data_IF_988545865100
#
_entry.id   IF_988545865100
#
_cell.length_a   1.000
_cell.length_b   1.000
_cell.length_c   1.000
_cell.angle_alpha   90.00
_cell.angle_beta   90.00
_cell.angle_gamma   90.00
#
_symmetry.space_group_name_H-M   'P 1'
#
loop_
_entity.id
_entity.type
_entity.pdbx_description
1 polymer ?
#
# COMPACT_ATOMS: atom_id res chain seq x y z
N UNK A 1 -7.60 -18.90 0.84
CA UNK A 1 -7.04 -18.31 0.22
C UNK A 1 -6.54 -17.39 1.27
N UNK A 2 -5.06 -16.25 0.87
CA UNK A 2 -4.24 -15.49 1.49
C UNK A 2 -5.52 -14.29 1.99
N UNK A 3 -5.18 -14.17 3.04
CA UNK A 3 -6.36 -12.14 3.52
C UNK A 3 -5.55 -11.30 2.48
N UNK A 4 -4.91 -11.25 1.87
CA UNK A 4 -4.07 -10.11 0.60
C UNK A 4 -4.77 -10.43 -0.59
N UNK A 5 -4.80 -12.03 -0.72
CA UNK A 5 -5.23 -12.18 -1.83
C UNK A 5 -6.87 -12.16 -1.68
N UNK A 6 -7.19 -12.20 -1.04
CA UNK A 6 -9.09 -11.76 -1.11
C UNK A 6 -8.83 -10.22 -1.41
N UNK A 7 -8.69 -9.44 -0.54
CA UNK A 7 -8.19 -7.93 -1.04
C UNK A 7 -7.54 -7.30 -2.22
N UNK A 8 -6.59 -8.17 -2.73
CA UNK A 8 -5.96 -8.08 -4.17
C UNK A 8 -7.53 -8.12 -4.98
N UNK A 9 -8.19 -9.28 -4.86
CA UNK A 9 -9.36 -9.75 -5.77
C UNK A 9 -10.88 -8.88 -6.09
N UNK A 10 -10.97 -8.56 -4.67
CA UNK A 10 -11.88 -7.59 -4.30
C UNK A 10 -11.76 -6.05 -4.83
N UNK A 11 -10.51 -5.53 -4.52
CA UNK A 11 -10.39 -4.60 -5.15
C UNK A 11 -10.59 -4.35 -7.02
N UNK A 12 -9.84 -5.50 -7.51
CA UNK A 12 -9.53 -5.57 -8.71
C UNK A 12 -11.20 -5.85 -9.66
N UNK A 13 -11.87 -6.21 -8.69
CA UNK A 13 -13.38 -6.65 -9.31
C UNK A 13 -14.02 -4.97 -9.26
N UNK A 14 -13.51 -4.38 -8.54
CA UNK A 14 -14.30 -2.79 -8.40
C UNK A 14 -13.39 -1.85 -9.25
N UNK A 15 -12.61 -2.66 -9.72
CA UNK A 15 -11.54 -1.45 -10.74
C UNK A 15 -12.38 -1.85 -11.87
N UNK A 16 -12.28 -3.09 -12.21
CA UNK A 16 -13.21 -3.69 -13.95
C UNK A 16 -14.54 -3.09 -13.52
N UNK A 17 -15.55 -2.71 -12.64
CA UNK A 17 -16.61 -2.19 -12.46
C UNK A 17 -16.34 -0.76 -12.83
N UNK A 18 -15.89 -0.03 -12.20
CA UNK A 18 -15.39 1.38 -12.26
C UNK A 18 -15.15 1.88 -13.87
N UNK A 19 -14.00 0.63 -14.51
CA UNK A 19 -13.75 0.83 -15.92
C UNK A 19 -14.70 0.53 -16.51
N UNK A 20 -15.94 0.15 -16.02
CA UNK A 20 -17.13 -0.82 -17.29
C UNK A 20 -18.16 -0.20 -16.71
N UNK A 21 -18.41 0.81 -15.83
CA UNK A 21 -19.31 2.44 -15.60
C UNK A 21 -18.37 3.58 -16.55
N UNK A 22 -17.45 4.11 -17.04
CA UNK A 22 -16.90 4.99 -16.85
C UNK A 22 -15.76 5.39 -16.06
N UNK A 23 -16.24 5.42 -14.68
CA UNK A 23 -15.79 5.88 -13.66
C UNK A 23 -14.53 5.39 -13.53
N UNK A 24 -13.45 6.86 -13.68
CA UNK A 24 -12.17 6.91 -12.79
C UNK A 24 -12.11 6.31 -11.66
N UNK A 25 -10.73 5.40 -11.02
CA UNK A 25 -10.63 5.50 -9.55
C UNK A 25 -9.17 5.75 -9.89
N UNK A 26 -8.66 6.52 -8.72
CA UNK A 26 -7.31 7.17 -8.66
C UNK A 26 -6.36 6.42 -7.85
N UNK A 27 -4.92 6.52 -8.42
CA UNK A 27 -3.95 5.36 -7.09
C UNK A 27 -4.17 5.80 -5.59
N UNK A 28 -4.71 6.68 -5.42
CA UNK A 28 -4.09 7.53 -3.78
C UNK A 28 -5.74 6.29 -2.75
N UNK A 29 -6.56 6.56 -4.10
CA UNK A 29 -8.11 6.08 -3.51
C UNK A 29 -7.98 4.18 -3.59
N UNK A 30 -7.19 3.70 -4.76
CA UNK A 30 -6.64 2.13 -4.50
C UNK A 30 -5.61 1.83 -3.19
N UNK A 31 -4.66 2.20 -2.97
CA UNK A 31 -4.11 2.75 -1.88
C UNK A 31 -4.85 2.89 -0.76
N UNK A 32 -5.78 3.67 -0.48
CA UNK A 32 -7.25 3.85 0.52
C UNK A 32 -7.50 2.30 0.94
N UNK A 33 -8.62 2.12 -0.26
CA UNK A 33 -9.23 0.57 -0.16
C UNK A 33 -8.75 -0.15 0.79
N UNK A 34 -7.56 -0.75 -0.23
CA UNK A 34 -6.92 -1.90 0.44
C UNK A 34 -6.82 -1.54 1.85
N UNK A 35 -5.83 -0.39 2.06
CA UNK A 35 -5.59 -0.27 3.82
C UNK A 35 -6.70 -0.29 4.54
N UNK A 36 -8.15 0.49 4.66
CA UNK A 36 -10.03 0.32 4.65
C UNK A 36 -9.59 -1.33 4.88
N UNK A 37 -9.64 -2.14 4.03
CA UNK A 37 -10.13 -3.55 3.71
C UNK A 37 -8.97 -4.09 4.63
N UNK A 38 -7.69 -3.99 4.82
CA UNK A 38 -6.84 -4.97 5.66
C UNK A 38 -7.35 -3.94 7.12
N UNK A 39 -7.42 -2.91 7.93
CA UNK A 39 -8.08 -2.32 9.00
C UNK A 39 -9.24 -3.31 9.40
N UNK A 40 -10.21 -3.26 8.43
CA UNK A 40 -11.53 -3.88 8.80
C UNK A 40 -11.29 -5.47 9.66
N UNK A 41 -10.12 -6.13 8.86
CA UNK A 41 -10.01 -7.46 9.30
C UNK A 41 -9.97 -7.34 11.01
N UNK A 42 -9.66 -6.50 11.71
CA UNK A 42 -8.95 -6.24 13.40
C UNK A 42 -8.01 -6.96 13.45
N UNK A 43 -6.91 -7.16 13.32
CA UNK A 43 -5.58 -7.92 13.36
C UNK A 43 -4.49 -7.24 14.66
N UNK A 44 -4.92 -7.93 15.85
CA UNK A 44 -4.67 -7.71 17.16
C UNK A 44 -3.14 -7.40 17.04
N UNK A 45 -2.37 -7.96 15.97
CA UNK A 45 -0.99 -7.64 15.60
C UNK A 45 -0.45 -6.53 14.33
N UNK A 46 -1.35 -5.84 13.91
CA UNK A 46 -1.23 -4.99 12.93
C UNK A 46 -1.80 -3.35 13.39
N UNK A 47 -1.27 -2.92 13.19
CA UNK A 47 -2.25 -1.39 13.23
C UNK A 47 -1.32 -0.74 12.07
N UNK A 48 -2.28 0.01 11.26
CA UNK A 48 -2.01 0.84 10.01
C UNK A 48 -1.69 2.46 10.75
N UNK A 49 -1.11 3.22 10.19
CA UNK A 49 -1.46 4.76 9.86
C UNK A 49 -1.09 5.18 8.91
N UNK A 50 -1.85 6.13 8.55
CA UNK A 50 -1.65 7.03 6.81
C UNK A 50 -1.39 7.87 8.00
N UNK A 51 -0.04 8.63 6.89
CA UNK A 51 0.43 10.02 6.76
C UNK A 51 -0.54 11.14 6.84
N UNK A 52 -0.37 12.26 7.45
CA UNK A 52 -1.45 12.98 7.27
C UNK A 52 -0.74 13.80 6.25
N UNK A 53 -2.03 14.57 5.15
CA UNK A 53 -1.27 15.52 4.08
C UNK A 53 -0.64 16.54 4.41
N UNK A 54 -1.16 16.98 5.57
CA UNK A 54 0.24 18.11 5.85
C UNK A 54 1.40 18.07 6.47
N UNK A 55 1.82 16.80 6.68
CA UNK A 55 3.24 16.65 6.92
C UNK A 55 3.85 15.25 5.40
N UNK A 56 3.08 15.07 4.87
CA UNK A 56 3.73 14.28 3.72
C UNK A 56 4.96 14.92 3.10
N UNK A 57 5.09 16.60 2.98
CA UNK A 57 5.98 17.14 2.47
C UNK A 57 7.40 17.21 3.78
N UNK A 58 7.42 16.41 4.42
CA UNK A 58 8.42 16.54 5.56
C UNK A 58 8.80 14.74 5.72
N UNK A 59 7.61 14.05 5.83
CA UNK A 59 8.42 12.73 6.09
C UNK A 59 7.83 11.36 4.88
N UNK A 60 7.72 12.17 3.78
CA UNK A 60 8.10 11.56 2.55
C UNK A 60 7.43 9.64 2.45
N UNK A 61 6.45 9.53 3.34
CA UNK A 61 5.98 8.18 3.39
C UNK A 61 4.41 8.33 3.28
N UNK A 62 3.75 7.10 2.33
CA UNK A 62 2.14 7.50 2.12
C UNK A 62 1.29 6.99 3.66
N UNK A 63 1.88 5.87 4.26
CA UNK A 63 0.99 4.92 5.67
C UNK A 63 2.51 4.68 5.92
N UNK A 64 2.44 3.82 7.39
CA UNK A 64 3.01 3.31 8.18
C UNK A 64 2.28 1.47 8.62
N UNK A 65 3.10 0.86 8.62
CA UNK A 65 2.62 -0.61 9.14
C UNK A 65 3.35 -0.82 10.32
N UNK A 66 2.80 -1.00 11.40
CA UNK A 66 3.24 -0.74 12.74
C UNK A 66 2.87 -2.91 13.40
N UNK A 67 3.79 -3.38 13.08
CA UNK A 67 3.55 -5.33 13.14
C UNK A 67 4.13 -5.51 14.22
N UNK A 68 3.25 -5.94 15.26
CA UNK A 68 4.20 -6.67 16.27
C UNK A 68 2.75 -6.69 17.88
N UNK A 69 3.70 -7.32 18.51
CA UNK A 69 2.30 -7.19 19.99
C UNK A 69 2.97 -6.64 21.44
N UNK A 70 1.93 -6.07 22.12
CA UNK A 70 3.00 -5.76 23.49
C UNK A 70 4.08 -6.62 24.41
N UNK A 71 3.62 -8.06 23.95
CA UNK A 71 4.93 -9.14 24.73
C UNK A 71 6.27 -9.07 23.79
N UNK A 72 5.83 -8.73 22.51
CA UNK A 72 7.02 -8.85 21.50
C UNK A 72 7.54 -7.92 20.74
N UNK A 73 7.13 -6.47 21.55
CA UNK A 73 7.33 -5.46 20.80
C UNK A 73 6.84 -4.90 19.33
N UNK A 74 6.96 -4.15 19.01
CA UNK A 74 6.64 -3.09 17.56
C UNK A 74 7.67 -3.27 16.35
N UNK A 75 7.50 -3.56 15.23
CA UNK A 75 8.31 -3.24 13.88
C UNK A 75 7.42 -2.08 13.21
N UNK A 76 8.31 -0.90 12.95
CA UNK A 76 7.68 0.09 11.49
C UNK A 76 8.26 -0.17 10.44
N UNK A 77 7.62 -0.20 9.31
CA UNK A 77 7.97 -0.15 8.16
C UNK A 77 7.14 1.43 7.63
N UNK A 78 7.78 2.13 6.90
CA UNK A 78 7.42 3.19 6.45
C UNK A 78 7.16 2.99 5.04
N UNK A 79 6.17 2.90 4.24
CA UNK A 79 5.96 2.37 2.85
C UNK A 79 4.94 3.59 1.86
N UNK A 80 5.59 4.18 1.01
CA UNK A 80 5.59 4.54 -0.10
C UNK A 80 4.95 3.85 -1.00
N UNK A 81 3.69 4.45 -1.85
CA UNK A 81 3.17 3.78 -3.10
C UNK A 81 4.22 4.94 -3.84
N UNK A 82 4.62 3.91 -5.08
CA UNK A 82 5.61 4.72 -6.35
C UNK A 82 5.01 4.21 -7.62
N UNK A 83 4.20 5.30 -8.35
CA UNK A 83 4.23 4.29 -9.65
C UNK A 83 5.34 4.00 -10.75
N UNK A 84 5.17 2.76 -10.83
CA UNK A 84 6.23 2.23 -11.77
C UNK A 84 6.41 3.21 -13.08
N UNK A 85 7.54 3.67 -13.03
CA UNK A 85 7.26 4.16 -14.81
C UNK A 85 8.31 2.99 -15.21
N UNK A 86 7.93 2.47 -16.39
CA UNK A 86 8.96 1.70 -17.23
C UNK A 86 9.59 1.82 -18.17
N UNK A 87 10.31 3.48 -17.37
CA UNK A 87 12.09 3.81 -18.17
C UNK A 87 12.87 2.72 -18.63
N UNK A 88 12.93 2.55 -20.08
CA UNK A 88 14.03 1.72 -20.48
C UNK A 88 15.18 1.82 -19.43
N UNK A 89 15.44 1.57 -18.13
CA UNK A 89 16.52 1.77 -17.54
C UNK A 89 17.29 0.29 -18.14
N UNK A 90 18.25 0.77 -18.85
CA UNK A 90 19.75 -0.08 -18.74
C UNK A 90 20.17 -0.37 -18.06
N UNK A 91 19.91 -1.59 -17.10
CA UNK A 91 20.61 -1.85 -15.80
C UNK A 91 22.17 -1.79 -16.49
N UNK A 92 22.88 -1.33 -16.37
CA UNK A 92 23.97 -1.56 -16.12
C UNK A 92 24.52 -1.94 -14.87
N UNK A 93 24.61 -3.33 -15.21
CA UNK A 93 25.11 -4.51 -13.67
C UNK A 93 27.01 -3.66 -13.57
N UNK A 94 26.92 -3.18 -12.72
CA UNK A 94 28.00 -2.56 -11.88
C UNK A 94 29.04 -4.07 -12.05
N UNK A 95 30.12 -4.35 -12.97
CA UNK A 95 30.61 -5.10 -12.54
C UNK A 95 31.79 -4.54 -11.63
N UNK A 96 32.01 -5.52 -10.27
CA UNK A 96 32.65 -5.73 -9.29
C UNK A 96 33.77 -6.03 -9.79
N UNK A 97 34.96 -5.64 -9.69
CA UNK A 97 36.28 -5.41 -9.96
C UNK A 97 37.28 -7.13 -10.59
#
# INVERSE_FOLDING_TARGET
>A
MSVFSDISEYVWDLLNDGKKLGISIGEETISDLILIEIARRDYNYLTIRKTAKDKESESGTDWEWWIGSIKNGWVRYAIQAKKWITINIHIKRLNTK
#
